data_IF_380121186572
#
_entry.id   IF_380121186572
#
_cell.length_a   1.000
_cell.length_b   1.000
_cell.length_c   1.000
_cell.angle_alpha   90.00
_cell.angle_beta   90.00
_cell.angle_gamma   90.00
#
_symmetry.space_group_name_H-M   'P 1'
#
loop_
_entity.id
_entity.type
_entity.pdbx_description
1 polymer ?
#
# COMPACT_ATOMS: atom_id res chain seq x y z
N UNK A 1 -13.34 -5.71 13.97
CA UNK A 1 -13.40 -7.67 13.87
C UNK A 1 -11.79 -7.95 13.41
N UNK A 2 -10.93 -9.07 14.35
CA UNK A 2 -10.33 -9.82 14.27
C UNK A 2 -9.07 -9.85 13.23
N UNK A 3 -8.14 -9.20 12.81
CA UNK A 3 -7.11 -9.05 11.64
C UNK A 3 -6.39 -10.13 11.94
N UNK A 4 -7.16 -11.52 11.28
CA UNK A 4 -5.98 -12.95 11.33
C UNK A 4 -4.56 -12.67 10.73
N UNK A 5 -3.35 -13.39 11.41
CA UNK A 5 -2.26 -13.29 10.90
C UNK A 5 -2.29 -14.20 9.55
N UNK A 6 -1.94 -13.65 8.70
CA UNK A 6 -1.87 -14.73 7.25
C UNK A 6 -0.42 -15.29 6.78
N UNK A 7 -0.79 -16.77 7.04
CA UNK A 7 -0.02 -17.63 7.04
C UNK A 7 0.84 -17.22 5.04
N UNK A 8 2.32 -17.74 4.84
CA UNK A 8 2.90 -17.41 3.59
C UNK A 8 2.13 -17.87 2.51
N UNK A 9 1.93 -17.36 1.42
CA UNK A 9 1.34 -17.20 0.16
C UNK A 9 -0.36 -16.77 0.35
N UNK A 10 -0.61 -16.30 1.45
CA UNK A 10 -2.13 -16.04 1.73
C UNK A 10 -1.98 -14.47 1.33
N UNK A 11 -3.75 -14.01 0.53
CA UNK A 11 -3.65 -13.02 0.15
C UNK A 11 -5.14 -12.61 0.88
N UNK A 12 -5.54 -11.44 1.56
CA UNK A 12 -6.50 -10.95 2.04
C UNK A 12 -7.44 -9.65 1.25
N UNK A 13 -8.42 -9.91 1.12
CA UNK A 13 -9.09 -8.20 -0.13
C UNK A 13 -10.17 -8.09 1.09
N UNK A 14 -10.23 -6.72 1.19
CA UNK A 14 -11.07 -6.33 1.70
C UNK A 14 -11.65 -5.09 0.47
N UNK A 15 -13.11 -5.06 0.81
CA UNK A 15 -13.56 -4.01 -0.63
C UNK A 15 -13.89 -3.05 0.92
N UNK A 16 -13.39 -1.58 0.52
CA UNK A 16 -13.74 0.05 1.58
C UNK A 16 -14.72 1.02 0.03
N UNK A 17 -14.82 1.95 0.50
CA UNK A 17 -15.70 3.09 0.51
C UNK A 17 -15.19 4.87 1.03
N UNK A 18 -15.43 5.60 0.02
CA UNK A 18 -14.83 6.89 0.36
C UNK A 18 -15.53 7.48 1.40
N UNK A 19 -15.28 8.10 2.17
CA UNK A 19 -16.28 8.84 3.30
C UNK A 19 -17.73 9.33 2.90
N UNK A 20 -17.68 10.05 1.97
CA UNK A 20 -18.38 10.40 0.71
C UNK A 20 -19.23 9.43 0.05
N UNK A 21 -19.25 8.41 0.19
CA UNK A 21 -19.51 7.08 -0.77
C UNK A 21 -19.67 7.01 -2.40
N UNK A 22 -18.57 7.61 -2.73
CA UNK A 22 -18.57 8.34 -4.29
C UNK A 22 -17.48 7.14 -4.77
N UNK A 23 -16.60 6.28 -4.60
CA UNK A 23 -15.91 6.15 -4.82
C UNK A 23 -14.89 3.90 -4.13
N UNK A 24 -15.40 3.29 -4.69
CA UNK A 24 -15.14 2.02 -4.20
C UNK A 24 -13.61 1.97 -4.41
N UNK A 25 -12.81 1.25 -3.31
CA UNK A 25 -11.43 0.59 -3.16
C UNK A 25 -11.37 -0.96 -2.64
N UNK A 26 -10.08 -1.25 -2.72
CA UNK A 26 -9.59 -2.66 -2.66
C UNK A 26 -8.87 -2.17 -1.92
N UNK A 27 -8.65 -2.93 -0.50
CA UNK A 27 -7.23 -2.98 0.23
C UNK A 27 -7.16 -4.52 -0.01
N UNK A 28 -5.94 -4.89 0.16
CA UNK A 28 -5.33 -5.92 -0.31
C UNK A 28 -4.00 -6.49 0.99
N UNK A 29 -3.75 -7.55 1.77
CA UNK A 29 -2.46 -7.65 2.62
C UNK A 29 -2.37 -8.86 1.76
N UNK A 30 -0.84 -9.30 1.44
CA UNK A 30 -0.38 -10.18 0.93
C UNK A 30 0.96 -10.68 1.86
N UNK A 31 1.05 -11.93 2.38
CA UNK A 31 2.83 -12.38 2.81
C UNK A 31 2.90 -13.05 2.07
N UNK A 32 4.30 -12.80 0.93
CA UNK A 32 5.03 -13.09 -0.14
C UNK A 32 6.55 -13.19 0.02
N UNK A 33 7.12 -14.37 -0.68
CA UNK A 33 8.39 -14.33 -0.81
C UNK A 33 9.46 -15.53 -0.53
N UNK A 34 10.29 -15.52 -1.09
CA UNK A 34 11.27 -16.58 -0.77
C UNK A 34 11.75 -16.19 0.75
N UNK A 35 11.40 -15.22 0.96
CA UNK A 35 11.80 -14.55 2.60
C UNK A 35 10.62 -14.39 3.71
N UNK A 36 10.52 -15.71 4.77
CA UNK A 36 8.79 -15.39 4.98
C UNK A 36 8.74 -14.59 5.94
N UNK A 37 9.21 -13.33 5.70
CA UNK A 37 9.23 -12.08 6.70
C UNK A 37 8.15 -11.63 5.53
N UNK A 38 8.18 -11.30 4.37
CA UNK A 38 7.60 -10.35 3.39
C UNK A 38 6.57 -10.10 3.36
N UNK A 39 5.93 -8.92 4.01
CA UNK A 39 4.42 -8.42 3.86
C UNK A 39 4.51 -7.11 2.81
N UNK A 40 3.60 -7.35 2.15
CA UNK A 40 2.87 -5.97 1.55
C UNK A 40 1.49 -6.00 1.79
N UNK A 41 0.93 -4.77 2.04
CA UNK A 41 -0.25 -4.27 2.07
C UNK A 41 -0.29 -3.01 0.72
N UNK A 42 -1.87 -3.04 0.13
CA UNK A 42 -2.44 -2.36 -0.86
C UNK A 42 -3.60 -2.06 -0.86
N UNK A 43 -3.33 -0.20 -1.01
CA UNK A 43 -4.42 0.41 -1.39
C UNK A 43 -5.09 0.65 -3.12
N UNK A 44 -6.21 0.06 -3.51
CA UNK A 44 -6.50 0.31 -4.66
C UNK A 44 -7.92 0.95 -5.06
N UNK A 45 -7.56 1.49 -6.19
CA UNK A 45 -9.03 2.15 -7.20
C UNK A 45 -9.05 1.73 -8.15
N UNK A 46 -10.79 1.63 -9.00
CA UNK A 46 -11.21 1.04 -10.15
C UNK A 46 -10.57 -0.15 -10.39
N UNK A 47 -10.48 -1.16 -9.00
CA UNK A 47 -9.86 -2.66 -9.33
C UNK A 47 -8.33 -2.80 -10.07
N UNK A 48 -7.64 -1.89 -10.59
CA UNK A 48 -6.73 -2.53 -11.39
C UNK A 48 -5.98 -1.33 -10.66
N UNK A 49 -5.99 -0.20 -10.57
CA UNK A 49 -4.83 0.83 -9.86
C UNK A 49 -4.41 1.00 -8.33
N UNK A 50 -3.01 1.00 -8.17
CA UNK A 50 -2.50 1.01 -6.46
C UNK A 50 -2.11 2.65 -6.53
N UNK A 51 -2.92 2.41 -5.67
CA UNK A 51 -2.82 3.95 -4.85
C UNK A 51 -1.55 4.24 -4.28
N UNK A 52 -1.23 3.16 -2.85
CA UNK A 52 -0.66 2.80 -2.21
C UNK A 52 -0.03 1.76 -1.97
N UNK A 53 1.31 1.11 -1.84
CA UNK A 53 1.51 -0.41 -1.74
C UNK A 53 2.86 -0.30 -0.36
N UNK A 54 2.53 -0.55 0.57
CA UNK A 54 3.91 -0.71 1.73
C UNK A 54 4.72 -2.19 1.76
N UNK A 55 5.64 -2.01 1.44
CA UNK A 55 6.54 -3.41 1.22
C UNK A 55 7.44 -3.37 2.88
N UNK A 56 7.35 -4.18 3.28
CA UNK A 56 8.21 -4.14 5.08
C UNK A 56 9.54 -4.66 4.49
N UNK A 57 9.99 -6.00 3.62
CA UNK A 57 10.91 -6.26 3.22
C UNK A 57 11.30 -6.69 1.85
N UNK A 58 10.89 -5.66 1.04
CA UNK A 58 11.00 -5.81 -0.53
C UNK A 58 12.40 -5.61 -0.27
N UNK A 59 12.48 -5.73 -2.11
CA UNK A 59 13.95 -5.27 -2.48
C UNK A 59 14.29 -4.05 -2.68
N UNK A 60 15.69 -3.78 -2.67
CA UNK A 60 15.87 -2.17 -3.06
C UNK A 60 14.88 -1.21 -4.40
N UNK A 61 14.31 -0.40 -4.34
CA UNK A 61 13.35 0.32 -5.29
C UNK A 61 14.07 1.24 -5.88
N UNK A 62 14.22 1.67 -6.99
CA UNK A 62 14.56 2.80 -8.04
C UNK A 62 13.05 3.53 -8.34
N UNK A 63 13.43 4.36 -8.05
CA UNK A 63 12.80 5.47 -8.32
C UNK A 63 12.69 5.99 -10.01
N UNK A 64 11.69 6.80 -10.60
CA UNK A 64 11.90 7.30 -11.76
C UNK A 64 12.75 8.35 -12.26
N UNK A 65 13.76 8.91 -10.81
CA UNK A 65 14.19 10.49 -10.76
C UNK A 65 16.05 9.56 -10.45
N UNK A 66 15.78 8.51 -10.77
CA UNK A 66 17.22 7.53 -10.49
C UNK A 66 17.73 7.68 -8.84
N UNK A 67 16.76 7.88 -8.25
CA UNK A 67 16.80 7.91 -6.46
C UNK A 67 16.62 6.44 -6.15
N UNK A 68 17.59 5.62 -5.32
CA UNK A 68 17.27 4.39 -4.79
C UNK A 68 17.04 4.70 -3.35
N UNK A 69 15.69 3.52 -3.46
CA UNK A 69 15.46 3.58 -1.42
C UNK A 69 15.86 1.94 -1.30
N UNK A 70 16.17 1.88 -0.34
CA UNK A 70 16.60 0.65 0.26
C UNK A 70 15.78 0.96 1.74
N UNK A 71 15.59 -0.71 2.34
CA UNK A 71 14.59 -0.94 3.53
C UNK A 71 13.21 -1.02 3.04
N UNK A 72 12.31 -1.21 3.94
CA UNK A 72 10.88 -0.89 4.25
C UNK A 72 10.46 0.66 3.29
N UNK A 73 9.72 0.38 2.46
CA UNK A 73 9.48 1.68 1.02
C UNK A 73 7.98 1.48 1.15
N UNK A 74 6.94 2.44 1.03
CA UNK A 74 5.79 2.60 0.57
C UNK A 74 5.83 3.34 -0.93
N UNK A 75 5.39 2.46 -1.88
CA UNK A 75 5.11 3.14 -2.94
C UNK A 75 4.03 3.91 -2.86
N UNK A 76 4.00 5.26 -3.94
CA UNK A 76 2.40 6.14 -3.76
C UNK A 76 2.44 6.54 -5.17
N UNK A 77 0.87 6.30 -5.59
CA UNK A 77 0.60 6.56 -6.93
C UNK A 77 1.30 8.22 -7.27
N UNK A 78 1.42 8.32 -8.64
CA UNK A 78 1.84 9.72 -9.41
C UNK A 78 1.19 9.54 -10.70
N UNK A 79 0.70 9.86 -10.97
CA UNK A 79 0.16 10.74 -12.37
C UNK A 79 0.92 10.05 -13.13
N UNK A 80 0.88 9.67 -14.30
CA UNK A 80 1.97 9.70 -15.13
C UNK A 80 3.53 8.84 -15.01
N UNK A 81 3.04 7.78 -13.84
CA UNK A 81 4.03 7.17 -12.93
C UNK A 81 3.34 5.81 -12.61
N UNK A 82 2.33 5.83 -12.23
CA UNK A 82 1.34 4.71 -11.41
C UNK A 82 2.33 4.75 -9.78
N UNK A 83 2.38 3.82 -9.42
CA UNK A 83 2.84 3.33 -8.01
C UNK A 83 4.76 3.06 -8.27
N UNK A 84 5.74 4.02 -9.12
CA UNK A 84 6.42 3.57 -9.39
C UNK A 84 7.14 4.61 -8.56
N UNK A 85 6.82 5.50 -8.06
CA UNK A 85 7.10 6.58 -6.87
C UNK A 85 7.26 5.44 -5.27
N UNK A 86 8.83 5.57 -4.81
CA UNK A 86 9.07 5.01 -3.75
C UNK A 86 9.35 6.02 -2.58
N UNK A 87 9.20 6.38 -1.56
CA UNK A 87 9.68 6.81 -0.31
C UNK A 87 9.86 6.06 1.09
N UNK A 88 11.08 6.38 1.92
CA UNK A 88 10.79 5.32 3.33
C UNK A 88 9.69 5.62 4.29
N UNK A 89 9.23 3.97 4.63
CA UNK A 89 8.16 3.90 5.67
C UNK A 89 8.05 5.27 6.13
N UNK A 90 6.73 6.20 6.35
CA UNK A 90 6.02 7.00 7.38
C UNK A 90 6.39 6.42 8.43
N UNK A 91 7.02 7.08 9.69
CA UNK A 91 7.00 6.63 10.99
C UNK A 91 5.03 6.63 11.62
N UNK A 92 4.47 7.36 10.94
CA UNK A 92 3.49 7.29 11.21
C UNK A 92 2.67 5.63 10.97
N UNK A 93 3.09 5.32 10.37
CA UNK A 93 2.56 4.11 9.81
C UNK A 93 3.11 2.48 10.81
N UNK A 94 4.33 3.33 11.21
CA UNK A 94 5.06 2.33 12.64
C UNK A 94 4.68 2.43 13.85
N UNK A 95 3.88 3.70 13.88
CA UNK A 95 3.80 3.91 15.09
C UNK A 95 2.97 3.27 16.71
N UNK A 96 2.26 2.04 16.08
CA UNK A 96 1.46 1.31 16.77
C UNK A 96 2.57 -0.40 17.27
N UNK A 97 3.70 -0.29 16.43
CA UNK A 97 4.74 -1.36 16.41
C UNK A 97 4.89 -1.77 15.05
N UNK A 98 5.83 -3.42 15.09
CA UNK A 98 6.48 -3.91 14.13
C UNK A 98 6.05 -4.98 13.43
N UNK A 99 5.32 -5.62 14.56
CA UNK A 99 4.33 -7.02 14.53
C UNK A 99 2.88 -6.41 13.27
N UNK A 100 2.81 -7.48 12.24
CA UNK A 100 2.04 -7.42 10.88
C UNK A 100 0.87 -6.82 11.52
N UNK A 101 -0.04 -6.93 12.99
CA UNK A 101 -1.43 -6.20 12.40
C UNK A 101 -1.32 -4.48 13.13
N UNK A 102 0.25 -4.42 13.84
CA UNK A 102 0.27 -2.96 14.53
C UNK A 102 0.43 -2.19 13.19
N UNK A 103 0.90 -3.00 12.16
CA UNK A 103 1.76 -2.14 10.80
C UNK A 103 0.35 -1.76 9.84
N UNK A 104 -0.44 -2.89 9.62
CA UNK A 104 -1.82 -3.05 9.34
C UNK A 104 -2.85 -1.62 9.67
N UNK A 105 -2.71 -1.63 10.93
CA UNK A 105 -3.22 -0.72 11.23
C UNK A 105 -3.13 0.72 10.95
N UNK A 106 -1.51 0.99 11.63
CA UNK A 106 -0.73 2.03 11.15
C UNK A 106 -0.80 2.52 9.69
N UNK A 107 -1.08 1.11 8.60
CA UNK A 107 -1.25 1.73 7.01
C UNK A 107 -2.32 1.89 6.75
N UNK A 108 -3.60 1.20 7.03
CA UNK A 108 -5.00 1.62 7.39
C UNK A 108 -5.32 3.26 7.49
N UNK A 109 -4.49 3.47 8.80
CA UNK A 109 -5.00 4.55 8.72
C UNK A 109 -4.31 6.02 8.54
N UNK A 110 -2.93 5.10 7.63
CA UNK A 110 -2.37 6.71 6.90
C UNK A 110 -2.81 6.45 5.08
N UNK A 111 -3.51 5.76 5.05
CA UNK A 111 -4.72 5.91 4.28
C UNK A 111 -5.46 6.66 4.02
N UNK A 112 -6.32 6.73 5.25
CA UNK A 112 -7.28 7.38 5.34
C UNK A 112 -6.84 8.94 5.96
N UNK A 113 -5.18 9.30 5.94
CA UNK A 113 -4.75 10.57 6.15
C UNK A 113 -4.42 11.30 4.52
N UNK A 114 -3.95 10.31 3.92
CA UNK A 114 -3.75 10.92 3.13
C UNK A 114 -4.43 11.59 1.84
N UNK A 115 -4.43 12.75 1.06
CA UNK A 115 -4.88 12.70 0.09
C UNK A 115 -4.47 12.50 -1.03
N UNK A 116 -5.22 11.47 -2.06
CA UNK A 116 -4.38 11.04 -2.75
C UNK A 116 -5.05 11.64 -3.32
N UNK A 117 -4.30 12.51 -4.96
CA UNK A 117 -5.06 13.51 -5.82
C UNK A 117 -5.87 12.19 -7.11
N UNK A 118 -6.87 13.03 -7.25
CA UNK A 118 -7.95 12.41 -7.89
C UNK A 118 -7.26 11.33 -9.20
N UNK A 119 -7.88 10.47 -9.20
CA UNK A 119 -7.88 9.38 -9.92
C UNK A 119 -8.11 9.49 -11.42
N UNK A 120 -9.04 11.20 -11.90
CA UNK A 120 -10.03 11.65 -12.83
C UNK A 120 -9.04 11.45 -14.23
N UNK A 121 -8.10 10.89 -14.35
CA UNK A 121 -7.19 10.79 -15.33
C UNK A 121 -7.95 9.49 -15.98
N UNK A 122 -9.44 9.91 -16.12
CA UNK A 122 -10.37 8.52 -17.44
C UNK A 122 -9.23 8.81 -18.99
N UNK A 123 -9.03 7.50 -19.41
CA UNK A 123 -8.42 7.52 -20.56
C UNK A 123 -10.06 7.88 -21.42
N UNK A 124 -9.61 9.14 -22.36
CA UNK A 124 -10.61 9.13 -23.39
C UNK A 124 -10.48 8.05 -24.12
N UNK A 125 -11.65 6.89 -24.18
CA UNK A 125 -11.90 6.26 -24.83
C UNK A 125 -12.48 7.11 -26.51
#
# INVERSE_FOLDING_TARGET
GLIELLSRGQRKCYPAKSVDGRSDFLFDVRVSGVRVTNRTCQERAHVSEVLLRLDMDGPPHDNPDGQEIVGPHLHVYREGFAARWAYPVPTKILRYGHLLPDILYGFLEYCNLVDIPSIQGGLQI
#
